data_IF_069548604669
#
_entry.id   IF_069548604669
#
_cell.length_a   1.000
_cell.length_b   1.000
_cell.length_c   1.000
_cell.angle_alpha   90.00
_cell.angle_beta   90.00
_cell.angle_gamma   90.00
#
_symmetry.space_group_name_H-M   'P 1'
#
loop_
_entity.id
_entity.type
_entity.pdbx_description
1 polymer ?
#
# COMPACT_ATOMS: atom_id res chain seq x y z
N UNK A 1 -29.74 6.54 -23.64
CA UNK A 1 -29.07 7.20 -23.11
C UNK A 1 -28.98 7.75 -21.95
N UNK A 2 -29.67 6.85 -21.12
CA UNK A 2 -29.95 6.44 -19.19
C UNK A 2 -28.44 5.69 -19.01
N UNK A 3 -28.53 4.49 -19.96
CA UNK A 3 -27.17 3.87 -19.71
C UNK A 3 -25.89 3.78 -19.83
N UNK A 4 -25.86 4.71 -20.41
CA UNK A 4 -24.44 5.62 -20.34
C UNK A 4 -24.14 6.48 -18.68
N UNK A 5 -25.04 7.26 -18.51
CA UNK A 5 -25.21 7.64 -16.91
C UNK A 5 -25.06 6.55 -16.17
N UNK A 6 -26.04 5.76 -15.63
CA UNK A 6 -25.80 5.03 -14.84
C UNK A 6 -24.19 4.08 -14.66
N UNK A 7 -23.49 4.17 -16.38
CA UNK A 7 -22.48 3.55 -15.83
C UNK A 7 -21.51 4.10 -15.78
N UNK A 8 -21.59 5.55 -15.59
CA UNK A 8 -20.95 6.35 -15.03
C UNK A 8 -20.68 6.70 -14.02
N UNK A 9 -21.82 6.91 -13.31
CA UNK A 9 -21.75 6.67 -11.77
C UNK A 9 -21.72 5.52 -10.79
N UNK A 10 -21.65 4.37 -11.47
CA UNK A 10 -21.60 3.09 -11.05
C UNK A 10 -19.76 3.29 -11.06
N UNK A 11 -18.96 3.46 -12.31
CA UNK A 11 -17.63 3.70 -12.65
C UNK A 11 -17.28 4.56 -11.56
N UNK A 12 -17.80 5.86 -10.79
CA UNK A 12 -17.22 6.50 -10.42
C UNK A 12 -17.17 6.64 -8.72
N UNK A 13 -18.27 5.56 -8.26
CA UNK A 13 -18.55 4.92 -7.34
C UNK A 13 -18.03 3.80 -6.61
N UNK A 14 -17.56 3.09 -7.85
CA UNK A 14 -16.24 2.03 -7.88
C UNK A 14 -15.12 2.26 -7.55
N UNK A 15 -14.46 3.80 -8.48
CA UNK A 15 -13.26 4.38 -8.41
C UNK A 15 -13.05 4.84 -7.05
N UNK A 16 -14.37 5.39 -6.16
CA UNK A 16 -14.51 6.91 -5.32
C UNK A 16 -13.69 4.92 -3.75
N UNK A 17 -14.75 3.76 -4.17
CA UNK A 17 -14.40 3.06 -3.34
C UNK A 17 -13.29 2.20 -3.09
N UNK A 18 -12.18 2.10 -4.19
CA UNK A 18 -11.41 1.26 -4.53
C UNK A 18 -9.88 2.40 -4.19
N UNK A 19 -10.54 3.67 -4.31
CA UNK A 19 -8.81 4.62 -4.66
C UNK A 19 -9.09 5.49 -3.66
N UNK A 20 -10.09 5.81 -2.96
CA UNK A 20 -10.39 6.96 -2.27
C UNK A 20 -8.56 7.44 -1.21
N UNK A 21 -8.10 6.18 -0.73
CA UNK A 21 -6.89 6.37 -0.02
C UNK A 21 -5.56 6.94 -1.10
N UNK A 22 -5.60 6.68 -2.47
CA UNK A 22 -4.63 7.43 -3.13
C UNK A 22 -5.61 8.71 -3.70
N UNK A 23 -6.16 9.25 -3.55
CA UNK A 23 -7.26 10.53 -4.17
C UNK A 23 -7.07 10.82 -3.68
N UNK A 24 -7.63 11.08 -2.02
CA UNK A 24 -7.60 11.99 -0.90
C UNK A 24 -5.74 12.00 -0.57
N UNK A 25 -5.02 11.02 -0.58
CA UNK A 25 -3.11 10.95 -0.51
C UNK A 25 -2.88 12.24 -1.49
N UNK A 26 -3.01 11.84 -2.48
CA UNK A 26 -2.58 12.42 -3.77
C UNK A 26 -3.23 14.34 -3.58
N UNK A 27 -4.55 14.12 -3.20
CA UNK A 27 -5.08 15.83 -2.86
C UNK A 27 -4.59 16.56 -1.72
N UNK A 28 -4.45 15.76 -0.59
CA UNK A 28 -3.57 16.15 0.33
C UNK A 28 -2.24 16.84 -0.01
N UNK A 29 -1.38 16.07 -0.75
CA UNK A 29 0.12 16.73 -1.39
C UNK A 29 -0.01 17.52 -1.95
N UNK A 30 -1.26 18.04 -2.76
CA UNK A 30 -1.60 18.73 -4.26
C UNK A 30 -2.09 20.42 -3.34
N UNK A 31 -2.92 19.96 -2.00
CA UNK A 31 -3.18 21.09 -1.16
C UNK A 31 -2.00 21.78 -0.54
N UNK A 32 -1.16 20.98 0.39
CA UNK A 32 -0.12 21.21 0.97
C UNK A 32 1.07 21.93 0.07
N UNK A 33 1.20 21.81 -1.84
CA UNK A 33 1.93 22.12 -2.47
C UNK A 33 1.63 23.93 -2.75
N UNK A 34 0.18 23.48 -2.76
CA UNK A 34 -0.69 24.45 -3.26
C UNK A 34 -0.48 25.95 -1.84
N UNK A 35 -0.18 25.60 -0.82
CA UNK A 35 -0.31 26.42 0.35
C UNK A 35 0.77 26.63 0.50
N UNK A 36 1.85 25.72 0.34
CA UNK A 36 3.49 26.70 0.41
C UNK A 36 3.58 27.48 -0.81
N UNK A 37 3.03 27.14 -1.97
CA UNK A 37 3.35 28.03 -2.78
C UNK A 37 2.86 29.45 -2.67
N UNK A 38 1.25 29.27 -2.05
CA UNK A 38 0.87 30.39 -1.89
C UNK A 38 1.00 31.26 -0.28
N UNK A 39 1.72 31.10 0.42
CA UNK A 39 3.01 31.32 1.68
C UNK A 39 3.90 32.06 1.01
N UNK A 40 4.61 31.27 -0.13
CA UNK A 40 6.17 31.73 -0.56
C UNK A 40 5.41 33.11 -1.50
N UNK A 41 4.23 33.03 -2.34
CA UNK A 41 4.06 34.42 -3.08
C UNK A 41 3.86 35.25 -2.51
N UNK A 42 3.68 35.47 -1.21
CA UNK A 42 2.69 36.40 0.02
C UNK A 42 4.66 36.96 0.57
N UNK A 43 5.11 36.00 0.75
CA UNK A 43 6.41 36.59 1.18
C UNK A 43 7.39 37.31 0.83
N UNK A 44 7.08 36.78 -0.82
CA UNK A 44 7.38 37.62 -2.28
C UNK A 44 7.19 39.03 -1.92
N UNK A 45 6.23 38.90 -2.03
CA UNK A 45 5.52 40.55 -2.24
C UNK A 45 5.82 41.55 -0.85
N UNK A 46 6.05 40.66 0.36
CA UNK A 46 6.31 41.60 1.41
C UNK A 46 7.80 42.37 1.28
N UNK A 47 8.97 40.76 1.09
CA UNK A 47 9.88 41.50 0.65
C UNK A 47 10.88 42.38 -0.72
N UNK A 48 9.73 42.66 -1.78
CA UNK A 48 9.71 43.26 -2.77
C UNK A 48 9.41 44.52 -2.28
N UNK A 49 8.40 44.96 -1.15
CA UNK A 49 7.77 46.01 -0.81
C UNK A 49 9.04 46.71 0.66
N UNK A 50 9.96 45.86 0.78
CA UNK A 50 11.08 46.25 1.94
C UNK A 50 12.49 46.60 1.02
N UNK A 51 12.45 46.21 0.20
CA UNK A 51 13.83 46.80 -0.31
C UNK A 51 14.91 45.73 -0.47
N UNK A 52 15.02 45.20 0.70
CA UNK A 52 15.73 44.39 1.44
C UNK A 52 16.12 42.82 0.76
N UNK A 53 16.98 42.95 -0.29
CA UNK A 53 17.14 41.71 -1.49
C UNK A 53 17.89 40.61 -0.79
N UNK A 54 18.42 41.01 0.42
CA UNK A 54 19.55 40.35 1.33
C UNK A 54 19.42 38.72 1.09
N UNK A 55 17.95 38.45 1.72
CA UNK A 55 17.36 36.98 2.41
C UNK A 55 16.99 36.31 1.17
N UNK A 56 16.25 37.06 -0.26
CA UNK A 56 15.27 36.18 -1.59
C UNK A 56 15.59 35.05 -1.84
N UNK A 57 17.06 34.32 -1.83
CA UNK A 57 17.65 33.23 -2.01
C UNK A 57 17.31 31.94 -0.80
N UNK A 58 17.91 32.50 0.23
CA UNK A 58 16.96 31.17 1.56
C UNK A 58 15.79 30.49 1.12
N UNK A 59 14.62 31.95 1.02
CA UNK A 59 13.12 31.63 0.76
C UNK A 59 12.82 30.52 -0.50
N UNK A 60 13.56 30.29 -1.55
CA UNK A 60 13.60 29.22 -2.20
C UNK A 60 14.13 27.98 -1.51
N UNK A 61 15.34 28.10 -1.30
CA UNK A 61 15.90 26.60 -0.11
C UNK A 61 14.38 25.96 0.62
N UNK A 62 14.32 26.85 1.43
CA UNK A 62 12.76 26.36 2.27
C UNK A 62 11.56 26.13 1.42
N UNK A 63 10.89 26.58 0.11
CA UNK A 63 9.96 26.04 -0.84
C UNK A 63 10.61 24.65 -1.19
N UNK A 64 11.88 24.50 -1.27
CA UNK A 64 12.57 23.41 -2.09
C UNK A 64 12.60 22.40 -1.02
N UNK A 65 12.68 22.35 -0.02
CA UNK A 65 12.76 21.53 1.31
C UNK A 65 11.31 21.37 1.52
N UNK A 66 10.73 21.98 1.70
CA UNK A 66 8.87 21.87 1.84
C UNK A 66 8.50 21.23 1.37
N UNK A 67 8.58 21.27 -0.40
CA UNK A 67 8.24 20.02 -1.27
C UNK A 67 8.95 18.69 -1.01
N UNK A 68 10.51 18.31 -0.76
CA UNK A 68 10.80 17.28 -0.44
C UNK A 68 10.14 16.77 0.63
N UNK A 69 9.90 17.24 1.61
CA UNK A 69 9.21 17.10 2.90
C UNK A 69 8.04 16.60 2.60
N UNK A 70 7.09 17.18 1.36
CA UNK A 70 5.95 17.09 1.73
C UNK A 70 5.94 15.63 0.43
N UNK A 71 6.86 15.10 -0.34
CA UNK A 71 6.83 13.85 -1.21
C UNK A 71 7.59 12.99 -0.26
N UNK A 72 8.59 13.46 0.79
CA UNK A 72 9.25 12.08 1.60
C UNK A 72 8.40 11.37 2.51
N UNK A 73 6.78 12.72 2.82
CA UNK A 73 6.10 12.22 3.77
C UNK A 73 5.43 11.23 3.21
N UNK A 74 4.73 11.40 1.78
CA UNK A 74 3.83 10.18 1.15
C UNK A 74 3.94 9.49 0.80
N UNK A 75 5.72 9.30 0.47
CA UNK A 75 6.45 8.00 0.31
C UNK A 75 6.30 7.11 1.71
N UNK A 76 7.00 7.79 2.91
CA UNK A 76 7.25 7.05 4.16
C UNK A 76 6.04 6.71 4.90
N UNK A 77 4.54 7.34 4.57
CA UNK A 77 3.38 7.11 4.56
C UNK A 77 3.13 5.76 4.24
N UNK A 78 3.12 5.49 3.00
CA UNK A 78 3.13 4.55 2.11
C UNK A 78 3.76 3.75 1.83
N UNK A 79 5.06 3.68 2.68
CA UNK A 79 5.56 2.41 2.70
C UNK A 79 5.58 1.41 4.20
N UNK A 80 4.87 2.62 4.59
CA UNK A 80 5.06 1.98 6.21
C UNK A 80 3.59 1.31 6.33
N UNK A 81 3.03 1.64 5.68
CA UNK A 81 1.70 1.02 5.56
C UNK A 81 1.27 -0.22 4.66
N UNK A 82 1.76 -0.41 3.68
CA UNK A 82 2.86 -1.94 2.80
C UNK A 82 3.10 -2.57 3.25
N UNK A 83 3.78 -1.96 4.86
CA UNK A 83 4.96 -2.69 5.88
C UNK A 83 3.74 -3.86 6.36
N UNK A 84 3.24 -3.04 7.30
CA UNK A 84 2.03 -3.18 8.10
C UNK A 84 1.15 -4.22 7.66
N UNK A 85 0.77 -3.89 6.27
CA UNK A 85 -0.62 -4.72 5.85
C UNK A 85 0.02 -6.42 5.44
N UNK A 86 1.60 -6.47 4.81
CA UNK A 86 2.43 -7.93 4.69
C UNK A 86 2.50 -8.57 5.85
N UNK A 87 1.89 -8.02 7.28
CA UNK A 87 2.24 -8.96 8.73
C UNK A 87 1.25 -9.63 8.97
N UNK A 88 -0.23 -8.93 8.12
CA UNK A 88 -1.37 -10.17 8.31
C UNK A 88 -1.79 -10.96 7.25
N UNK A 89 -0.96 -11.78 6.70
CA UNK A 89 -1.17 -12.88 6.22
C UNK A 89 0.08 -14.31 7.09
N UNK A 90 -1.28 -14.43 8.07
CA UNK A 90 -0.18 -15.68 8.82
C UNK A 90 -0.06 -16.74 7.41
N UNK A 91 0.99 -17.46 7.46
CA UNK A 91 1.13 -18.63 6.64
C UNK A 91 -0.16 -19.79 7.48
N UNK A 92 -1.21 -19.77 6.38
CA UNK A 92 -1.89 -20.73 6.91
C UNK A 92 -1.37 -21.95 7.36
N UNK A 93 -1.60 -21.52 9.04
CA UNK A 93 -1.44 -22.73 9.93
C UNK A 93 -2.12 -24.00 9.81
N UNK A 94 -1.81 -24.60 8.98
CA UNK A 94 -2.18 -26.22 8.87
C UNK A 94 -2.52 -26.69 10.09
N UNK A 95 -3.44 -26.64 11.02
CA UNK A 95 -4.13 -27.45 11.72
C UNK A 95 -4.01 -28.73 11.51
N UNK A 96 -2.54 -29.49 11.92
CA UNK A 96 -2.76 -30.68 11.93
C UNK A 96 -3.49 -31.02 13.30
N UNK A 97 -4.62 -31.69 12.08
CA UNK A 97 -5.64 -31.93 13.74
C UNK A 97 -5.13 -33.52 13.66
N UNK A 98 -4.17 -33.44 14.96
CA UNK A 98 -3.64 -34.56 15.45
C UNK A 98 -5.02 -35.45 15.86
N UNK A 99 -5.89 -36.44 15.37
CA UNK A 99 -6.33 -37.32 15.47
C UNK A 99 -5.30 -38.38 16.01
N UNK A 100 -6.10 -38.52 17.15
CA UNK A 100 -5.54 -40.01 17.60
C UNK A 100 -5.72 -41.02 16.69
N UNK A 101 -4.14 -41.59 16.52
CA UNK A 101 -3.77 -43.04 15.65
C UNK A 101 -5.17 -43.89 16.44
N UNK A 102 -5.82 -44.70 15.30
CA UNK A 102 -6.82 -45.67 15.69
C UNK A 102 -5.58 -46.71 15.13
N UNK A 103 -5.38 -47.76 15.67
CA UNK A 103 -4.88 -48.82 15.79
C UNK A 103 -4.59 -49.54 14.50
N UNK A 104 -3.67 -49.19 14.04
CA UNK A 104 -3.35 -49.62 12.51
C UNK A 104 -3.47 -51.24 12.11
N UNK A 105 -4.49 -51.54 11.34
CA UNK A 105 -4.76 -52.60 10.87
C UNK A 105 -4.22 -52.80 9.56
N UNK A 106 -3.02 -54.28 9.52
CA UNK A 106 -1.82 -54.76 8.67
C UNK A 106 -2.86 -54.68 7.24
N UNK A 107 -4.00 -54.58 6.96
CA UNK A 107 -4.58 -55.26 5.80
C UNK A 107 -5.45 -53.86 4.92
N UNK A 108 -4.69 -52.33 5.72
CA UNK A 108 -5.08 -51.28 4.95
C UNK A 108 -4.79 -50.77 3.57
N UNK A 109 -5.24 -50.59 2.62
CA UNK A 109 -4.80 -50.72 1.17
C UNK A 109 -4.11 -48.61 1.33
N UNK A 110 -4.72 -47.90 2.85
CA UNK A 110 -3.97 -47.02 2.54
C UNK A 110 -3.01 -46.75 3.32
N UNK A 111 -2.64 -47.29 4.14
CA UNK A 111 -1.71 -47.62 5.41
C UNK A 111 -0.50 -46.54 4.76
N UNK A 112 0.13 -47.28 3.91
CA UNK A 112 1.43 -46.32 3.13
C UNK A 112 1.00 -44.89 2.84
N UNK A 113 -0.14 -44.20 3.07
CA UNK A 113 -0.41 -42.43 2.90
C UNK A 113 -0.35 -42.23 4.39
N UNK A 114 -0.89 -43.40 5.15
CA UNK A 114 -1.55 -42.08 6.67
C UNK A 114 0.11 -42.49 7.04
N UNK A 115 1.01 -43.50 7.20
CA UNK A 115 2.23 -43.04 7.56
C UNK A 115 3.18 -42.03 7.22
N UNK A 116 2.84 -41.65 5.92
CA UNK A 116 4.03 -40.31 5.16
C UNK A 116 3.69 -38.98 5.86
N UNK A 117 4.77 -38.76 6.45
CA UNK A 117 5.02 -37.20 7.17
C UNK A 117 4.18 -36.02 6.28
N UNK A 118 4.30 -36.28 5.21
CA UNK A 118 3.96 -35.56 4.58
C UNK A 118 3.32 -35.51 3.09
N UNK A 119 1.84 -35.24 2.97
CA UNK A 119 1.65 -35.52 1.32
C UNK A 119 2.10 -34.65 -0.04
N UNK A 120 2.99 -34.90 -0.87
CA UNK A 120 3.62 -34.11 -2.09
C UNK A 120 1.77 -34.08 -2.69
N UNK A 121 1.88 -32.76 -3.06
CA UNK A 121 0.69 -32.49 -4.13
C UNK A 121 1.10 -32.91 -5.39
N UNK A 122 0.29 -32.74 -6.70
CA UNK A 122 0.83 -33.16 -7.94
C UNK A 122 1.71 -31.67 -8.79
N UNK A 123 1.66 -30.55 -7.82
CA UNK A 123 2.02 -29.11 -8.12
C UNK A 123 3.41 -29.61 -7.90
N UNK A 124 3.69 -29.75 -6.51
CA UNK A 124 5.33 -30.04 -5.99
C UNK A 124 5.98 -30.67 -6.70
N UNK A 125 5.79 -31.59 -7.74
CA UNK A 125 6.54 -32.18 -8.95
C UNK A 125 6.73 -31.58 -10.34
N UNK A 126 6.04 -30.28 -10.29
CA UNK A 126 6.40 -29.24 -11.40
C UNK A 126 7.40 -28.23 -11.08
N UNK A 127 7.36 -28.02 -9.72
CA UNK A 127 8.41 -27.05 -9.44
C UNK A 127 9.98 -27.22 -9.24
N UNK A 128 10.34 -28.45 -9.74
CA UNK A 128 11.26 -29.11 -10.12
C UNK A 128 12.82 -28.70 -8.85
N UNK A 129 12.40 -28.43 -7.82
CA UNK A 129 13.02 -28.79 -6.70
C UNK A 129 13.18 -30.09 -5.98
N UNK A 130 14.55 -30.94 -6.00
CA UNK A 130 14.55 -31.92 -5.54
C UNK A 130 15.75 -31.58 -4.63
#
# INVERSE_FOLDING_TARGET
MIFKQVFRIAFVTLIWKQYKHIIVSTFLLFAYLFLVSSIHSDFLTHTVLKEDKSGSGLSFVYKWLAFAAGIGAYFFYHSLRSRLTKQTKPPAAVKETSVNAPTVDPDDPFNAIRARKKLRSRADFLDGKD
#
